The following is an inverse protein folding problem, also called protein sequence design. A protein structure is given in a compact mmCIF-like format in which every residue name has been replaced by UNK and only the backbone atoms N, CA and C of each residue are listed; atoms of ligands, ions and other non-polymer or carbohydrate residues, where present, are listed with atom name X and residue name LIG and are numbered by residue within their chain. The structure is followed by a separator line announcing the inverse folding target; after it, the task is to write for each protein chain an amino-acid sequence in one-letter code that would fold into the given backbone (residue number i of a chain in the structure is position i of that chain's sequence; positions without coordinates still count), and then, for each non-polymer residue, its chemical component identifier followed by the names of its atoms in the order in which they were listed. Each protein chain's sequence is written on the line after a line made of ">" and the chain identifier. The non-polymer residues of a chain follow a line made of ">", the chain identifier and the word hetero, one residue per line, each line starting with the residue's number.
data_IF_159713767351
#
_entry.id   IF_159713767351
#
_cell.length_a   1.000
_cell.length_b   1.000
_cell.length_c   1.000
_cell.angle_alpha   90.00
_cell.angle_beta   90.00
_cell.angle_gamma   90.00
#
_symmetry.space_group_name_H-M   'P 1'
#
loop_
_entity.id
_entity.type
_entity.pdbx_description
1 polymer ?
#
# COMPACT_ATOMS: atom_id res chain seq x y z
N UNK A 1 -4.88 12.19 32.18
CA UNK A 1 -6.18 11.96 31.47
C UNK A 1 -5.63 12.26 29.66
N UNK A 2 -5.41 11.14 29.42
CA UNK A 2 -4.92 11.43 27.68
C UNK A 2 -6.13 11.18 26.77
N UNK A 3 -6.66 12.28 26.43
CA UNK A 3 -7.79 12.30 25.31
C UNK A 3 -7.08 11.97 24.04
N UNK A 4 -6.60 10.52 23.51
CA UNK A 4 -6.88 10.02 22.50
C UNK A 4 -7.62 10.17 21.83
N UNK A 5 -7.67 10.57 20.40
CA UNK A 5 -8.03 11.25 18.95
C UNK A 5 -8.73 9.77 18.73
N UNK A 6 -9.13 8.70 18.97
CA UNK A 6 -10.02 7.76 19.00
C UNK A 6 -11.04 7.79 17.51
N UNK A 7 -11.49 9.29 17.75
CA UNK A 7 -12.16 9.76 16.47
C UNK A 7 -12.26 10.91 16.16
N UNK A 8 -11.73 11.90 14.93
CA UNK A 8 -11.34 12.93 14.20
C UNK A 8 -13.20 13.24 14.00
N UNK A 9 -13.89 14.04 14.44
CA UNK A 9 -15.39 14.55 14.14
C UNK A 9 -15.24 16.08 13.29
N UNK A 10 -15.75 15.92 12.25
CA UNK A 10 -15.33 17.40 11.35
C UNK A 10 -16.78 17.45 11.02
N UNK A 11 -17.48 19.10 11.06
CA UNK A 11 -18.52 19.02 11.16
C UNK A 11 -18.23 20.87 10.08
N UNK A 12 -17.77 20.24 9.00
CA UNK A 12 -18.36 21.30 7.46
C UNK A 12 -18.48 21.17 6.16
N UNK A 13 -20.20 22.14 6.52
CA UNK A 13 -21.19 21.98 5.45
C UNK A 13 -20.87 22.36 4.21
N UNK A 14 -19.86 23.37 4.20
CA UNK A 14 -19.20 23.50 2.69
C UNK A 14 -18.04 23.18 2.08
N UNK A 15 -17.87 21.91 3.08
CA UNK A 15 -16.10 21.15 2.62
C UNK A 15 -16.54 19.96 1.46
N UNK A 16 -15.43 20.94 0.05
CA UNK A 16 -15.61 20.07 -0.76
C UNK A 16 -14.08 19.25 -0.88
N UNK A 17 -13.21 19.22 -0.40
CA UNK A 17 -12.36 18.72 -0.26
C UNK A 17 -11.79 18.59 0.89
N UNK A 18 -11.18 17.03 1.38
CA UNK A 18 -10.65 16.92 3.18
C UNK A 18 -9.25 16.47 2.65
N UNK A 19 -8.04 16.79 3.23
CA UNK A 19 -7.01 16.43 3.87
C UNK A 19 -6.82 15.95 5.08
N UNK A 20 -6.27 14.62 5.55
CA UNK A 20 -6.10 14.56 7.03
C UNK A 20 -4.96 13.70 7.10
N UNK A 21 -3.77 14.47 7.91
CA UNK A 21 -2.94 13.48 8.55
C UNK A 21 -2.98 13.19 9.79
N UNK A 22 -2.55 12.24 10.47
CA UNK A 22 -2.65 11.92 11.48
C UNK A 22 -2.67 10.56 12.24
N UNK A 23 -2.70 10.51 13.25
CA UNK A 23 -3.52 9.26 14.45
C UNK A 23 -4.56 9.61 14.92
N UNK A 24 -5.60 8.74 14.33
CA UNK A 24 -6.70 8.25 14.73
C UNK A 24 -7.53 7.36 14.14
N UNK A 25 -8.43 6.21 14.91
CA UNK A 25 -8.80 5.01 14.80
C UNK A 25 -10.66 4.96 13.67
N UNK A 26 -10.79 6.32 13.16
CA UNK A 26 -11.78 6.64 12.34
C UNK A 26 -12.22 8.24 12.85
N UNK A 27 -12.88 8.59 11.55
CA UNK A 27 -13.10 10.00 11.40
C UNK A 27 -15.05 9.86 11.11
N UNK A 28 -15.47 10.66 12.10
CA UNK A 28 -17.22 11.04 11.50
C UNK A 28 -17.00 12.50 10.89
N UNK A 29 -17.88 11.81 9.36
CA UNK A 29 -17.63 13.36 8.64
C UNK A 29 -19.51 13.78 8.82
N UNK A 30 -19.57 14.86 9.89
CA UNK A 30 -20.72 15.49 9.87
C UNK A 30 -21.36 16.59 8.78
N UNK A 31 -22.82 16.20 8.24
CA UNK A 31 -23.02 17.20 7.30
C UNK A 31 -21.92 17.92 6.29
N UNK A 32 -21.48 17.18 5.60
CA UNK A 32 -20.50 17.47 4.60
C UNK A 32 -20.87 17.04 3.39
N UNK A 33 -22.41 17.52 2.98
CA UNK A 33 -22.84 17.11 1.21
C UNK A 33 -22.33 17.59 0.34
N UNK A 34 -20.87 18.36 0.10
CA UNK A 34 -20.75 18.87 -1.01
C UNK A 34 -19.02 18.14 -1.31
N UNK A 35 -18.77 17.13 -0.26
CA UNK A 35 -17.06 16.95 -0.04
C UNK A 35 -17.33 15.62 -1.23
N UNK A 36 -16.43 15.95 -1.91
CA UNK A 36 -15.89 15.45 -3.16
C UNK A 36 -14.92 14.17 -3.21
N UNK A 37 -13.46 15.10 -2.89
CA UNK A 37 -12.50 14.76 -2.41
C UNK A 37 -11.87 14.10 -1.18
N UNK A 38 -11.48 12.96 -0.70
CA UNK A 38 -11.03 12.88 0.51
C UNK A 38 -9.12 12.01 0.09
N UNK A 39 -8.41 12.90 0.72
CA UNK A 39 -7.00 12.55 0.74
C UNK A 39 -6.85 12.15 2.64
N UNK A 40 -5.94 10.70 2.93
CA UNK A 40 -5.98 10.47 4.56
C UNK A 40 -4.87 10.15 4.29
N UNK A 41 -3.64 10.39 5.12
CA UNK A 41 -2.54 10.02 6.08
C UNK A 41 -2.49 9.66 6.83
N UNK A 42 -2.32 8.28 7.14
CA UNK A 42 -2.16 7.30 8.77
C UNK A 42 -0.79 7.24 9.05
N UNK A 43 -0.52 8.22 9.89
CA UNK A 43 0.91 8.17 10.18
C UNK A 43 1.39 7.49 11.69
N UNK A 44 2.35 7.39 12.34
CA UNK A 44 2.85 6.89 13.75
C UNK A 44 3.95 7.39 14.09
N UNK A 45 4.22 8.96 13.86
CA UNK A 45 5.45 9.07 14.04
C UNK A 45 6.43 9.00 15.60
N UNK A 46 5.80 8.82 16.27
CA UNK A 46 6.23 8.36 17.95
C UNK A 46 6.60 6.82 18.23
N UNK A 47 7.44 6.39 18.66
CA UNK A 47 7.27 4.84 19.45
C UNK A 47 6.67 5.02 20.82
N UNK A 48 5.44 5.93 20.99
CA UNK A 48 4.86 6.08 22.49
C UNK A 48 3.58 5.68 22.16
N UNK A 49 3.44 4.49 21.97
CA UNK A 49 2.34 3.79 21.92
C UNK A 49 0.69 4.18 22.09
N UNK A 50 0.33 5.00 21.11
CA UNK A 50 -1.22 5.83 20.71
C UNK A 50 -1.98 3.85 20.86
N UNK A 51 -1.38 3.51 20.19
CA UNK A 51 -1.72 1.87 19.44
C UNK A 51 -0.71 1.17 19.78
N UNK A 52 -1.30 -0.21 20.77
CA UNK A 52 -0.20 -1.20 21.45
C UNK A 52 -0.03 -1.90 19.69
N UNK A 53 1.16 -2.35 19.30
CA UNK A 53 1.35 -3.08 18.33
C UNK A 53 0.37 -4.65 18.62
N UNK A 54 -0.65 -4.96 17.71
CA UNK A 54 -1.37 -6.48 17.45
C UNK A 54 -2.27 -6.04 18.13
N UNK A 55 -2.98 -4.04 18.49
CA UNK A 55 -4.57 -4.26 18.82
C UNK A 55 -5.02 -4.46 17.65
N UNK A 56 -6.42 -4.63 18.02
CA UNK A 56 -7.45 -4.71 17.29
C UNK A 56 -7.66 -3.35 16.56
N UNK A 57 -7.48 -2.98 15.32
CA UNK A 57 -7.84 -1.66 14.71
C UNK A 57 -9.47 -2.38 13.18
N UNK A 58 -10.47 -1.71 13.64
CA UNK A 58 -11.37 -2.03 12.65
C UNK A 58 -11.52 -0.61 11.70
N UNK A 59 -10.52 -1.00 10.43
CA UNK A 59 -10.51 -0.65 8.93
C UNK A 59 -11.57 -0.38 8.26
N UNK A 60 -12.52 -1.50 8.65
CA UNK A 60 -14.13 -1.43 7.95
C UNK A 60 -14.41 -0.59 8.46
N UNK A 61 -14.73 -0.07 9.87
CA UNK A 61 -15.40 1.33 10.31
C UNK A 61 -14.45 2.84 9.94
N UNK A 62 -13.18 2.25 9.70
CA UNK A 62 -12.66 4.02 9.39
C UNK A 62 -12.88 4.36 7.82
N UNK A 63 -13.08 3.20 6.96
CA UNK A 63 -13.24 3.29 5.40
C UNK A 63 -14.52 3.40 4.96
N UNK A 64 -15.34 3.03 5.79
CA UNK A 64 -17.36 2.51 5.44
C UNK A 64 -17.52 4.17 6.08
N UNK A 65 -16.87 4.97 6.57
CA UNK A 65 -17.04 6.17 7.17
C UNK A 65 -17.28 7.42 6.35
N UNK A 66 -16.30 6.88 5.25
CA UNK A 66 -15.84 8.03 4.20
C UNK A 66 -15.52 7.37 2.70
N UNK A 67 -16.86 7.65 1.94
CA UNK A 67 -17.26 7.14 0.73
C UNK A 67 -16.63 7.17 -0.47
N UNK A 68 -16.03 8.62 -0.50
CA UNK A 68 -15.33 9.26 -1.16
C UNK A 68 -13.93 9.39 -1.20
N UNK A 69 -13.22 8.54 -0.63
CA UNK A 69 -11.69 8.49 -0.80
C UNK A 69 -10.62 8.31 -1.52
N UNK A 70 -9.79 9.25 -2.36
CA UNK A 70 -9.05 8.91 -3.29
C UNK A 70 -7.95 8.87 -3.51
N UNK A 71 -6.75 9.39 -1.94
CA UNK A 71 -5.87 9.04 -1.66
C UNK A 71 -5.68 8.35 -0.19
N UNK A 72 -4.66 7.46 -0.31
CA UNK A 72 -5.33 6.88 0.80
C UNK A 72 -3.84 6.22 1.55
N UNK A 73 -2.90 6.73 2.28
CA UNK A 73 -1.81 5.88 2.72
C UNK A 73 -2.26 5.61 4.63
N UNK A 74 -0.81 4.63 4.30
CA UNK A 74 -0.73 3.43 5.72
C UNK A 74 0.29 3.31 6.18
N UNK A 75 0.94 3.55 7.28
CA UNK A 75 2.50 3.06 7.56
C UNK A 75 2.13 2.12 8.55
N UNK A 76 3.51 1.30 8.37
CA UNK A 76 4.27 0.15 9.06
C UNK A 76 2.95 0.09 10.26
N UNK A 77 2.74 0.53 10.93
CA UNK A 77 1.58 0.44 12.54
C UNK A 77 0.19 0.68 12.37
N UNK A 78 0.11 0.85 11.00
CA UNK A 78 -1.74 0.84 10.54
C UNK A 78 -1.58 -0.81 9.77
N UNK A 79 -0.57 -1.04 9.38
CA UNK A 79 -0.68 -2.06 8.40
C UNK A 79 -0.58 -3.67 9.42
N UNK A 80 -0.08 -3.60 10.80
CA UNK A 80 -0.22 -4.45 12.10
C UNK A 80 -1.35 -4.27 12.04
N UNK A 81 -1.59 -3.65 12.83
CA UNK A 81 -3.02 -3.21 13.70
C UNK A 81 -3.73 -3.97 12.34
N UNK A 82 -4.14 -3.83 10.96
CA UNK A 82 -4.91 -4.70 10.40
C UNK A 82 -4.71 -5.91 10.07
N UNK A 83 -3.75 -6.28 10.44
CA UNK A 83 -2.94 -7.50 10.22
C UNK A 83 -3.90 -8.54 11.30
N UNK A 84 -3.69 -7.96 12.61
CA UNK A 84 -3.91 -8.43 13.80
C UNK A 84 -5.51 -8.70 14.24
N UNK A 85 -6.29 -7.66 13.24
CA UNK A 85 -7.67 -8.08 13.72
C UNK A 85 -8.20 -9.11 11.94
N UNK A 86 -7.42 -10.18 11.73
CA UNK A 86 -7.81 -10.74 10.90
C UNK A 86 -7.83 -10.12 8.99
N UNK A 87 -7.41 -10.32 8.40
CA UNK A 87 -7.45 -9.50 7.01
C UNK A 87 -8.47 -10.26 6.00
N UNK A 88 -9.99 -9.82 5.96
CA UNK A 88 -10.72 -10.78 5.10
C UNK A 88 -10.02 -10.39 3.82
N UNK A 89 -10.48 -11.75 2.69
CA UNK A 89 -9.86 -11.50 1.31
C UNK A 89 -10.22 -10.02 0.34
N UNK A 90 -11.43 -9.36 0.88
CA UNK A 90 -11.71 -8.37 0.19
C UNK A 90 -12.38 -7.69 1.48
N UNK A 91 -12.81 -6.12 1.98
CA UNK A 91 -12.99 -5.44 2.43
C UNK A 91 -14.75 -6.15 2.47
N UNK A 92 -16.07 -5.00 3.27
CA UNK A 92 -16.88 -5.17 2.97
C UNK A 92 -17.53 -4.39 2.28
N UNK A 93 -16.65 -3.31 2.15
CA UNK A 93 -17.35 -2.22 1.30
C UNK A 93 -16.01 -1.80 0.13
N UNK A 94 -16.39 -1.64 -0.74
CA UNK A 94 -15.96 -1.16 -2.11
C UNK A 94 -15.39 0.18 -1.90
N UNK A 95 -14.15 0.36 -2.26
CA UNK A 95 -13.40 1.74 -2.62
C UNK A 95 -13.20 2.46 -3.50
N UNK A 96 -14.50 2.56 -4.09
CA UNK A 96 -14.77 3.00 -5.65
C UNK A 96 -14.20 4.26 -5.75
N UNK A 97 -13.71 4.79 -5.07
CA UNK A 97 -13.10 6.21 -5.61
C UNK A 97 -11.79 6.26 -5.44
N UNK A 98 -11.09 5.43 -4.72
CA UNK A 98 -9.52 5.14 -4.65
C UNK A 98 -8.88 5.09 -5.78
N UNK A 99 -8.08 5.96 -6.42
CA UNK A 99 -7.14 6.33 -6.92
C UNK A 99 -5.36 6.06 -6.66
N UNK A 100 -5.14 6.28 -5.64
CA UNK A 100 -4.10 6.38 -5.05
C UNK A 100 -3.94 5.99 -3.59
N UNK A 101 -2.89 4.65 -3.82
CA UNK A 101 -2.91 3.93 -2.17
C UNK A 101 -1.14 3.98 -2.31
N UNK A 102 -0.78 4.16 -0.81
CA UNK A 102 0.66 4.26 -0.75
C UNK A 102 0.46 3.56 0.71
N UNK A 103 1.64 3.00 0.68
CA UNK A 103 1.61 1.58 2.22
C UNK A 103 3.48 2.30 2.35
N UNK A 104 3.65 2.25 3.36
CA UNK A 104 5.14 2.58 4.07
C UNK A 104 5.83 1.48 5.08
N UNK A 105 7.13 0.76 4.95
CA UNK A 105 7.80 -0.43 5.66
C UNK A 105 6.96 -1.27 5.91
N UNK A 106 6.61 -2.13 4.39
CA UNK A 106 5.97 -3.47 4.21
C UNK A 106 7.00 -4.41 4.26
N UNK A 107 6.46 -5.43 5.35
CA UNK A 107 7.42 -6.52 5.37
C UNK A 107 6.70 -7.83 4.27
N UNK A 108 7.65 -7.90 3.28
CA UNK A 108 6.30 -8.82 2.63
C UNK A 108 7.32 -10.34 2.58
N UNK A 109 8.27 -10.62 3.98
CA UNK A 109 7.99 -11.80 3.98
C UNK A 109 6.99 -12.19 5.56
N UNK A 110 6.18 -10.93 5.69
CA UNK A 110 4.86 -11.25 7.11
C UNK A 110 3.64 -11.50 6.35
N UNK A 111 3.00 -12.84 5.87
CA UNK A 111 2.31 -13.08 5.52
C UNK A 111 0.60 -12.07 5.42
N UNK A 112 0.64 -11.72 6.63
CA UNK A 112 -0.52 -10.73 7.43
C UNK A 112 -0.17 -9.54 6.32
N UNK A 113 0.92 -8.89 6.99
CA UNK A 113 1.22 -7.73 5.72
C UNK A 113 0.95 -7.82 4.51
N UNK A 114 1.36 -9.01 3.74
CA UNK A 114 0.91 -8.83 2.58
C UNK A 114 -0.78 -9.44 2.09
N UNK A 115 -1.18 -10.19 3.09
CA UNK A 115 -2.73 -9.91 2.95
C UNK A 115 -3.49 -8.61 2.85
N UNK A 116 -2.95 -8.09 4.12
CA UNK A 116 -3.64 -6.31 4.25
C UNK A 116 -3.45 -5.50 2.82
N UNK A 117 -2.22 -5.52 2.16
CA UNK A 117 -1.82 -4.78 0.91
C UNK A 117 -2.71 -5.46 -0.23
N UNK A 118 -3.20 -7.09 -0.26
CA UNK A 118 -4.17 -7.36 -1.16
C UNK A 118 -5.40 -7.23 -1.40
N UNK A 119 -6.04 -7.48 0.10
CA UNK A 119 -7.19 -7.13 0.42
C UNK A 119 -7.40 -5.75 -0.08
N UNK A 120 -6.60 -4.42 0.01
CA UNK A 120 -7.10 -2.98 -0.03
C UNK A 120 -6.90 -3.05 -1.81
N UNK A 121 -5.82 -3.78 -2.20
CA UNK A 121 -5.72 -3.89 -4.20
C UNK A 121 -7.12 -4.19 -4.18
N UNK A 122 -7.70 -5.67 -4.06
CA UNK A 122 -9.27 -5.98 -3.95
C UNK A 122 -10.00 -4.87 -3.94
N UNK A 123 -10.36 -4.17 -3.01
CA UNK A 123 -11.08 -3.56 -2.47
C UNK A 123 -11.24 -2.33 -3.75
N UNK A 124 -10.37 -2.33 -4.30
CA UNK A 124 -9.79 -0.76 -5.04
C UNK A 124 -9.87 -0.83 -6.77
N UNK A 125 -11.36 -0.66 -7.05
CA UNK A 125 -11.49 -1.36 -8.56
C UNK A 125 -10.88 -0.18 -9.47
N UNK A 126 -10.78 0.91 -9.26
CA UNK A 126 -10.29 2.20 -10.02
C UNK A 126 -9.32 2.59 -9.54
N UNK A 127 -8.26 2.05 -8.96
CA UNK A 127 -6.71 2.02 -8.72
C UNK A 127 -5.83 2.46 -9.81
N UNK A 128 -5.21 3.52 -9.74
CA UNK A 128 -4.40 4.15 -10.36
C UNK A 128 -2.88 3.97 -10.18
N UNK A 129 -2.58 4.63 -8.94
CA UNK A 129 -1.34 4.10 -8.65
C UNK A 129 -1.38 3.97 -7.41
N UNK A 130 -0.29 2.87 -7.29
CA UNK A 130 0.28 2.56 -5.44
C UNK A 130 1.75 2.99 -5.70
N UNK A 131 2.10 3.29 -4.74
CA UNK A 131 3.43 3.45 -3.83
C UNK A 131 3.45 2.68 -2.58
N UNK A 132 4.42 1.87 -2.71
CA UNK A 132 4.99 0.70 -1.61
C UNK A 132 6.45 0.77 -1.30
N UNK A 133 6.67 1.24 -0.01
CA UNK A 133 8.34 0.85 0.56
C UNK A 133 8.40 0.01 1.47
N UNK A 134 9.07 -1.00 0.81
CA UNK A 134 9.42 -2.49 1.21
C UNK A 134 10.58 -2.10 2.58
N UNK A 135 10.18 -3.30 3.24
CA UNK A 135 11.16 -3.02 4.56
C UNK A 135 11.67 -4.53 4.97
N UNK A 136 12.78 -4.62 5.03
CA UNK A 136 13.56 -6.27 5.81
C UNK A 136 13.42 -6.56 6.61
N UNK A 137 12.28 -7.15 7.18
CA UNK A 137 11.55 -7.71 7.93
C UNK A 137 12.54 -8.97 8.54
N UNK A 138 13.22 -9.11 10.05
CA UNK A 138 13.60 -10.00 10.72
C UNK A 138 13.01 -11.51 10.78
N UNK A 139 11.91 -11.43 9.86
CA UNK A 139 11.38 -13.16 9.72
C UNK A 139 12.13 -14.05 8.55
N UNK A 140 12.74 -14.90 9.12
CA UNK A 140 13.24 -15.90 8.07
C UNK A 140 12.28 -16.42 7.32
N UNK A 141 12.37 -15.97 5.75
CA UNK A 141 12.25 -17.53 4.65
C UNK A 141 11.21 -18.60 5.25
N UNK A 142 9.84 -17.54 4.50
CA UNK A 142 8.73 -18.69 4.48
C UNK A 142 8.56 -18.72 2.74
N UNK A 143 9.68 -19.26 2.44
CA UNK A 143 9.31 -20.05 0.90
C UNK A 143 8.11 -21.20 0.65
N UNK A 144 7.83 -21.64 1.21
CA UNK A 144 6.31 -22.55 1.18
C UNK A 144 5.53 -21.93 0.74
N UNK A 145 4.51 -20.54 1.18
CA UNK A 145 3.39 -20.29 0.97
C UNK A 145 3.20 -19.15 0.02
N UNK A 146 4.69 -18.78 -0.68
CA UNK A 146 4.29 -18.19 -2.25
C UNK A 146 3.93 -19.01 -3.19
N UNK A 147 4.13 -20.00 -3.23
CA UNK A 147 4.02 -21.12 -4.11
C UNK A 147 1.90 -21.56 -3.94
N UNK A 148 1.46 -21.34 -2.98
CA UNK A 148 0.19 -21.15 -2.93
C UNK A 148 0.03 -19.67 -2.92
N UNK A 149 0.56 -18.55 -2.86
CA UNK A 149 -0.21 -17.15 -3.28
C UNK A 149 -0.42 -17.49 -4.82
N UNK A 150 0.47 -17.84 -5.48
CA UNK A 150 0.36 -17.70 -7.01
C UNK A 150 -0.41 -18.33 -7.65
N UNK A 151 -1.53 -19.20 -6.96
CA UNK A 151 -2.64 -19.81 -8.14
C UNK A 151 -4.01 -19.21 -7.17
N UNK A 152 -4.58 -18.77 -6.52
CA UNK A 152 -5.38 -18.44 -5.66
C UNK A 152 -5.72 -17.16 -5.19
N UNK A 153 -5.10 -16.27 -4.86
CA UNK A 153 -4.74 -14.88 -4.42
C UNK A 153 -4.40 -13.87 -5.34
N UNK A 154 -3.73 -14.37 -6.66
CA UNK A 154 -3.90 -13.17 -7.06
C UNK A 154 -4.88 -13.39 -8.19
N UNK A 155 -5.46 -14.12 -8.65
CA UNK A 155 -6.65 -13.76 -9.37
C UNK A 155 -7.17 -13.01 -9.28
N UNK A 156 -7.81 -12.27 -8.82
CA UNK A 156 -9.04 -11.38 -8.84
C UNK A 156 -8.44 -9.56 -8.73
N UNK A 157 -7.44 -9.55 -8.20
CA UNK A 157 -6.96 -7.67 -8.04
C UNK A 157 -7.08 -7.39 -9.55
N UNK A 158 -8.22 -6.07 -9.23
CA UNK A 158 -8.43 -5.40 -10.47
C UNK A 158 -7.76 -4.41 -10.87
N UNK A 159 -6.56 -4.79 -11.20
CA UNK A 159 -5.39 -3.88 -11.60
C UNK A 159 -5.59 -3.34 -12.85
N UNK A 160 -6.71 -3.22 -13.58
CA UNK A 160 -7.25 -2.72 -15.05
C UNK A 160 -6.39 -1.35 -15.36
N UNK A 161 -7.25 -0.59 -14.03
CA UNK A 161 -6.61 0.91 -14.12
C UNK A 161 -5.55 1.31 -13.38
N UNK A 162 -4.63 0.56 -13.29
CA UNK A 162 -2.99 0.49 -12.34
C UNK A 162 -2.21 1.32 -13.73
N UNK A 163 -1.47 2.17 -13.77
CA UNK A 163 -0.85 3.13 -14.64
C UNK A 163 0.41 3.54 -13.94
N UNK A 164 0.30 3.70 -13.05
CA UNK A 164 1.97 3.84 -12.17
C UNK A 164 2.08 3.32 -11.04
N UNK A 165 3.37 2.54 -10.87
CA UNK A 165 3.90 2.25 -9.68
C UNK A 165 5.34 2.56 -9.61
N UNK A 166 4.94 2.48 -7.73
CA UNK A 166 6.55 2.89 -7.32
C UNK A 166 6.84 2.19 -6.45
N UNK A 167 8.01 1.67 -6.33
CA UNK A 167 8.56 0.52 -5.61
C UNK A 167 9.63 1.11 -4.49
N UNK A 168 9.64 1.02 -3.40
CA UNK A 168 10.84 1.21 -2.67
C UNK A 168 11.71 0.38 -1.86
N UNK A 169 13.03 0.57 -1.29
CA UNK A 169 13.69 -0.30 -0.78
C UNK A 169 13.64 -1.48 -1.08
N UNK A 170 13.32 -2.07 -2.80
CA UNK A 170 13.46 -4.09 -2.80
C UNK A 170 15.40 -4.14 -2.57
N UNK A 171 15.13 -5.61 -1.57
CA UNK A 171 15.72 -6.64 -1.33
C UNK A 171 16.02 -7.10 -2.47
N UNK A 172 15.23 -7.79 -3.73
CA UNK A 172 15.09 -8.36 -4.41
C UNK A 172 14.73 -9.70 -3.76
N UNK A 173 13.59 -10.10 -2.26
CA UNK A 173 13.80 -11.17 -1.92
C UNK A 173 12.42 -11.83 -2.78
N UNK A 174 12.26 -13.44 -2.69
CA UNK A 174 11.51 -13.91 -3.94
C UNK A 174 9.41 -13.16 -3.72
N UNK A 175 9.44 -12.80 -2.35
CA UNK A 175 7.84 -12.34 -2.13
C UNK A 175 7.69 -11.18 -2.62
N UNK A 176 8.90 -10.10 -3.04
CA UNK A 176 8.81 -8.41 -3.25
C UNK A 176 8.73 -9.30 -4.61
N UNK A 177 9.89 -9.95 -5.58
CA UNK A 177 9.45 -9.98 -6.87
C UNK A 177 8.93 -10.18 -7.58
N UNK A 178 7.54 -11.58 -6.50
CA UNK A 178 6.66 -12.06 -7.13
C UNK A 178 5.16 -11.17 -7.22
N UNK A 179 5.43 -10.21 -6.04
CA UNK A 179 4.54 -8.71 -6.20
C UNK A 179 4.75 -8.54 -7.37
N UNK A 180 6.05 -7.80 -7.58
CA UNK A 180 6.25 -7.03 -8.81
C UNK A 180 6.24 -7.43 -10.06
N UNK A 181 6.35 -8.87 -10.29
CA UNK A 181 5.79 -9.53 -11.51
C UNK A 181 4.38 -9.48 -11.59
N UNK A 182 3.36 -9.79 -10.83
CA UNK A 182 1.97 -9.61 -10.42
C UNK A 182 1.56 -8.55 -11.05
N UNK A 183 2.10 -7.23 -10.48
CA UNK A 183 1.87 -6.13 -11.18
C UNK A 183 1.62 -6.09 -12.82
N UNK A 184 2.75 -6.13 -13.08
CA UNK A 184 3.48 -6.06 -14.21
C UNK A 184 2.52 -7.29 -15.23
N UNK A 185 2.08 -8.52 -15.01
CA UNK A 185 1.14 -9.76 -15.68
C UNK A 185 -0.06 -9.25 -15.33
N UNK A 186 -0.92 -8.22 -14.28
CA UNK A 186 -1.99 -7.73 -14.26
C UNK A 186 -2.64 -6.66 -14.62
N UNK A 187 -1.63 -5.97 -14.72
CA UNK A 187 -1.83 -4.10 -15.19
C UNK A 187 -1.64 -3.77 -16.43
N UNK A 188 -2.73 -3.52 -17.37
CA UNK A 188 -2.66 -4.15 -19.03
C UNK A 188 -2.55 -2.41 -19.22
N UNK A 189 -2.64 -1.40 -18.09
CA UNK A 189 -2.67 0.12 -18.08
C UNK A 189 -1.08 0.65 -17.62
N UNK A 190 -0.58 -0.05 -17.59
CA UNK A 190 0.60 0.43 -16.89
C UNK A 190 1.59 1.29 -17.53
N UNK A 191 1.80 1.75 -17.37
CA UNK A 191 3.00 3.15 -17.57
C UNK A 191 4.13 3.16 -16.98
N UNK A 192 4.61 3.01 -15.99
CA UNK A 192 5.57 3.50 -15.15
C UNK A 192 5.64 2.84 -14.30
N UNK A 193 6.66 1.60 -13.95
CA UNK A 193 7.51 1.15 -12.63
C UNK A 193 8.53 1.53 -12.37
N UNK A 194 8.63 2.70 -11.40
CA UNK A 194 9.65 2.49 -10.33
C UNK A 194 10.06 1.90 -9.53
N UNK A 195 11.26 1.49 -9.16
CA UNK A 195 12.02 0.71 -8.50
C UNK A 195 13.91 1.06 -7.90
N UNK A 196 13.42 1.42 -6.74
CA UNK A 196 14.40 1.65 -5.96
C UNK A 196 14.88 0.53 -5.11
N UNK A 197 16.28 0.11 -5.40
CA UNK A 197 16.60 -0.86 -4.51
C UNK A 197 17.54 -1.19 -3.02
N UNK A 198 17.21 -1.34 -2.35
CA UNK A 198 17.79 -1.59 -0.80
C UNK A 198 19.05 -2.24 -1.27
N UNK A 199 20.04 -2.01 -2.06
CA UNK A 199 21.33 -3.15 -1.95
C UNK A 199 22.59 -2.55 -2.71
N UNK A 200 23.66 -2.34 -2.02
CA UNK A 200 24.81 -1.55 -2.70
C UNK A 200 25.56 -2.73 -3.71
N UNK A 201 24.99 -3.89 -3.92
CA UNK A 201 25.82 -4.75 -4.16
C UNK A 201 25.28 -5.23 -5.65
N UNK A 202 25.97 -4.70 -6.47
CA UNK A 202 26.24 -4.58 -8.11
C UNK A 202 25.36 -5.88 -9.23
N UNK A 203 26.12 -7.28 -7.66
CA UNK A 203 25.95 -8.15 -8.31
C UNK A 203 24.29 -8.64 -8.49
N UNK A 204 23.57 -8.33 -7.13
CA UNK A 204 21.92 -8.45 -6.62
C UNK A 204 21.53 -7.99 -7.55
N UNK A 205 21.70 -6.11 -7.54
CA UNK A 205 21.22 -5.37 -8.25
C UNK A 205 20.66 -5.79 -9.76
N UNK A 206 22.41 -6.38 -10.84
CA UNK A 206 21.83 -6.99 -11.53
C UNK A 206 21.13 -8.03 -11.89
N UNK A 207 21.05 -8.81 -10.59
CA UNK A 207 20.52 -10.46 -10.74
C UNK A 207 18.52 -9.71 -10.99
N UNK A 208 18.55 -8.75 -10.06
CA UNK A 208 17.15 -8.15 -9.95
C UNK A 208 16.44 -7.63 -11.46
N UNK A 209 17.53 -6.81 -11.43
CA UNK A 209 17.33 -6.10 -12.69
C UNK A 209 17.15 -6.78 -14.13
N UNK A 210 17.52 -7.92 -13.95
CA UNK A 210 17.89 -8.81 -15.45
C UNK A 210 16.70 -9.87 -14.95
N UNK A 211 15.81 -10.23 -13.77
CA UNK A 211 15.12 -10.97 -13.61
C UNK A 211 13.77 -10.23 -14.22
N UNK A 212 13.53 -9.04 -13.71
CA UNK A 212 12.21 -8.09 -14.47
C UNK A 212 12.22 -7.45 -15.05
N UNK A 213 12.96 -7.63 -16.13
CA UNK A 213 12.97 -6.82 -17.21
C UNK A 213 13.03 -7.92 -18.28
N UNK A 214 13.31 -9.01 -18.17
CA UNK A 214 13.13 -10.13 -18.96
C UNK A 214 11.45 -11.04 -18.78
N UNK A 215 11.02 -10.36 -17.77
CA UNK A 215 9.51 -10.94 -17.29
C UNK A 215 8.47 -10.25 -18.19
N UNK A 216 7.46 -11.04 -18.50
CA UNK A 216 6.47 -10.49 -19.71
C UNK A 216 5.44 -9.74 -18.78
N UNK A 217 5.06 -8.76 -19.43
CA UNK A 217 4.22 -7.39 -18.93
C UNK A 217 2.61 -7.55 -20.01
N UNK A 218 1.80 -7.50 -19.08
CA UNK A 218 0.61 -7.47 -19.41
C UNK A 218 0.74 -5.88 -20.62
N UNK A 219 0.95 -4.95 -19.63
CA UNK A 219 0.94 -3.66 -21.00
C UNK A 219 2.43 -3.63 -21.29
N UNK A 220 2.19 -3.30 -22.90
CA UNK A 220 3.41 -3.35 -23.81
C UNK A 220 4.37 -1.79 -24.17
N UNK A 221 3.30 -0.77 -22.80
CA UNK A 221 4.03 0.50 -23.01
C UNK A 221 4.74 0.80 -21.69
N UNK A 222 4.93 -0.18 -20.77
CA UNK A 222 5.00 -0.05 -19.68
C UNK A 222 6.62 -0.07 -19.25
N UNK A 223 7.21 1.13 -19.17
CA UNK A 223 8.92 1.33 -18.44
C UNK A 223 9.09 0.85 -17.38
N UNK A 224 9.82 0.14 -17.08
CA UNK A 224 10.37 0.03 -16.18
C UNK A 224 11.67 0.45 -15.66
N UNK A 225 11.43 1.46 -14.68
CA UNK A 225 12.75 2.02 -14.12
C UNK A 225 13.16 2.16 -12.46
N UNK A 226 14.87 2.24 -13.03
CA UNK A 226 15.34 1.70 -11.55
C UNK A 226 16.05 2.94 -11.06
N UNK A 227 15.39 3.65 -9.53
CA UNK A 227 16.44 4.69 -9.26
C UNK A 227 17.96 4.15 -8.06
N UNK A 228 18.98 4.78 -8.18
CA UNK A 228 19.76 4.63 -7.11
C UNK A 228 19.70 5.83 -6.28
N UNK A 229 19.77 5.40 -5.00
CA UNK A 229 19.77 6.17 -4.15
C UNK A 229 20.70 7.61 -3.73
N UNK A 230 22.14 7.59 -5.13
CA UNK A 230 22.78 8.24 -5.09
C UNK A 230 23.08 9.41 -6.04
N UNK A 231 21.51 9.50 -6.71
CA UNK A 231 21.89 10.36 -7.82
C UNK A 231 20.53 12.19 -7.31
N UNK A 232 20.25 11.75 -5.70
CA UNK A 232 19.43 13.01 -5.76
C UNK A 232 20.03 13.84 -4.24
N UNK A 233 21.34 13.83 -3.67
CA UNK A 233 21.82 14.16 -2.46
C UNK A 233 22.43 15.04 -2.69
N UNK A 234 22.79 16.02 -4.49
CA UNK A 234 23.20 16.93 -4.88
C UNK A 234 22.28 17.74 -5.10
N UNK A 235 21.28 18.65 -4.03
CA UNK A 235 20.84 19.66 -4.46
C UNK A 235 20.16 20.34 -3.04
N UNK A 236 20.89 20.78 -1.88
CA UNK A 236 20.51 21.91 -0.92
C UNK A 236 21.46 22.10 0.30
#
# INVERSE_FOLDING_TARGET
>A
MSTSLDYLEIAAPNLTFLYCEGIFRGIDLKTTPYLEEVSIILKEYRKNLVFKEGEPFNLVMLLESIPVIEDLQFDHYYVKCMAASGVPMRLPTTLKYLKVLRLCEICFGALDEVSVVLCLIRSSPNLQEISIQAYPGETAAIDPILDLLEVHYWSDAPLNQLCKVDFGNVSGTRPELGFIKLLLAKSPMLKKLLIELDSEDVAEQNRILRELTRFRRASPRAEIIFENPDEDSDED
#
